data_IF_369841615766
#
_entry.id   IF_369841615766
#
_cell.length_a   1.000
_cell.length_b   1.000
_cell.length_c   1.000
_cell.angle_alpha   90.00
_cell.angle_beta   90.00
_cell.angle_gamma   90.00
#
_symmetry.space_group_name_H-M   'P 1'
#
loop_
_entity.id
_entity.type
_entity.pdbx_description
1 polymer ?
#
# COMPACT_ATOMS: atom_id res chain seq x y z
N UNK A 1 0.67 -4.84 48.00
CA UNK A 1 -0.06 -5.74 47.21
C UNK A 1 -0.41 -4.47 46.26
N UNK A 2 0.41 -4.46 45.08
CA UNK A 2 0.15 -3.31 44.01
C UNK A 2 -0.49 -3.85 43.23
N UNK A 3 -1.79 -3.19 43.36
CA UNK A 3 -2.75 -3.41 42.51
C UNK A 3 -2.62 -2.88 41.15
N UNK A 4 -2.17 -3.18 39.76
CA UNK A 4 -1.63 -2.51 39.14
C UNK A 4 -2.91 -1.64 38.35
N UNK A 5 -2.58 -0.50 38.23
CA UNK A 5 -4.24 0.46 37.70
C UNK A 5 -4.10 0.12 36.57
N UNK A 6 -4.66 -0.79 36.05
CA UNK A 6 -5.11 -1.02 34.31
C UNK A 6 -5.56 -0.09 34.14
N UNK A 7 -5.19 1.82 33.60
CA UNK A 7 -6.68 2.57 33.54
C UNK A 7 -6.75 2.53 31.87
N UNK A 8 -7.76 2.98 31.42
CA UNK A 8 -8.55 2.92 29.80
C UNK A 8 -7.81 3.70 29.23
N UNK A 9 -7.16 4.61 29.73
CA UNK A 9 -7.22 5.45 29.26
C UNK A 9 -5.71 5.78 28.20
N UNK A 10 -4.71 4.78 28.60
CA UNK A 10 -3.79 4.90 28.09
C UNK A 10 -4.00 3.36 26.99
N UNK A 11 -4.98 2.71 26.51
CA UNK A 11 -5.34 1.75 25.99
C UNK A 11 -6.08 2.87 25.27
N UNK A 12 -6.93 3.33 25.32
CA UNK A 12 -7.47 3.93 24.27
C UNK A 12 -6.58 4.71 23.49
N UNK A 13 -5.43 5.86 23.76
CA UNK A 13 -4.75 6.36 23.26
C UNK A 13 -3.74 5.50 22.32
N UNK A 14 -3.32 3.99 22.85
CA UNK A 14 -2.65 3.58 22.11
C UNK A 14 -3.17 2.81 21.01
N UNK A 15 -4.74 2.41 20.76
CA UNK A 15 -5.61 1.65 20.26
C UNK A 15 -5.15 2.83 19.21
N UNK A 16 -5.89 4.48 19.08
CA UNK A 16 -6.13 5.44 18.30
C UNK A 16 -4.71 5.90 17.03
N UNK A 17 -3.58 5.73 18.36
CA UNK A 17 -2.25 6.04 17.57
C UNK A 17 -2.15 4.71 16.67
N UNK A 18 -2.28 3.27 16.95
CA UNK A 18 -2.18 2.18 16.29
C UNK A 18 -3.24 2.63 15.03
N UNK A 19 -4.60 2.72 14.88
CA UNK A 19 -5.45 3.12 13.76
C UNK A 19 -4.68 4.39 12.95
N UNK A 20 -4.30 5.13 13.77
CA UNK A 20 -3.59 6.04 12.63
C UNK A 20 -2.60 5.96 11.72
N UNK A 21 -1.64 5.17 12.43
CA UNK A 21 -0.23 4.80 12.33
C UNK A 21 -0.93 3.64 10.72
N UNK A 22 -1.87 2.93 10.74
CA UNK A 22 -2.28 1.94 10.02
C UNK A 22 -2.86 2.58 8.60
N UNK A 23 -3.84 3.45 8.93
CA UNK A 23 -4.10 4.81 8.08
C UNK A 23 -3.67 4.96 7.41
N UNK A 24 -2.48 5.48 7.76
CA UNK A 24 -0.93 6.45 7.33
C UNK A 24 -0.29 5.95 5.92
N UNK A 25 -0.11 4.37 6.62
CA UNK A 25 0.51 3.19 6.20
C UNK A 25 -0.35 3.11 5.20
N UNK A 26 -1.09 2.80 4.94
CA UNK A 26 -2.76 2.31 4.26
C UNK A 26 -2.05 3.31 2.76
N UNK A 27 -2.38 4.83 2.86
CA UNK A 27 -2.89 5.86 2.38
C UNK A 27 -1.38 6.38 1.43
N UNK A 28 -0.34 5.72 2.07
CA UNK A 28 1.17 5.74 1.10
C UNK A 28 1.32 4.70 0.69
N UNK A 29 1.28 3.37 0.74
CA UNK A 29 0.97 2.19 -0.22
C UNK A 29 -0.19 2.77 -1.37
N UNK A 30 -1.26 2.72 -1.35
CA UNK A 30 -2.20 3.77 -2.38
C UNK A 30 -1.39 4.87 -3.07
N UNK A 31 -1.14 6.04 -2.62
CA UNK A 31 0.01 6.91 -3.02
C UNK A 31 0.89 6.42 -4.01
N UNK A 32 1.78 5.03 -3.68
CA UNK A 32 2.84 4.77 -4.18
C UNK A 32 1.81 3.85 -5.68
N UNK A 33 0.67 3.19 -5.49
CA UNK A 33 0.31 2.06 -6.47
C UNK A 33 -0.30 3.00 -7.60
N UNK A 34 -0.85 4.32 -7.18
CA UNK A 34 -1.40 5.58 -8.14
C UNK A 34 0.04 5.72 -8.72
N UNK A 35 1.16 6.17 -8.25
CA UNK A 35 2.52 6.78 -9.20
C UNK A 35 3.06 5.69 -10.10
N UNK A 36 2.77 4.25 -9.58
CA UNK A 36 3.18 3.46 -10.74
C UNK A 36 2.20 2.80 -11.59
N UNK A 37 1.01 3.16 -11.34
CA UNK A 37 0.03 3.35 -12.71
C UNK A 37 0.47 4.42 -13.88
N UNK A 38 0.36 5.74 -13.20
CA UNK A 38 1.02 6.37 -14.07
C UNK A 38 1.67 6.47 -14.71
N UNK A 39 2.94 6.15 -14.27
CA UNK A 39 4.65 5.49 -15.05
C UNK A 39 3.99 4.49 -15.72
N UNK A 40 3.38 3.58 -15.51
CA UNK A 40 3.01 2.56 -16.86
C UNK A 40 2.03 3.26 -17.97
N UNK A 41 1.88 4.44 -17.39
CA UNK A 41 0.38 4.79 -18.61
C UNK A 41 1.32 5.60 -19.24
N UNK A 42 2.02 6.61 -18.79
CA UNK A 42 3.43 7.42 -19.30
C UNK A 42 4.48 6.28 -20.38
N UNK A 43 4.51 5.38 -19.90
CA UNK A 43 5.17 4.25 -20.86
C UNK A 43 4.59 3.63 -22.07
N UNK A 44 3.31 3.22 -22.15
CA UNK A 44 2.25 3.09 -22.94
C UNK A 44 2.51 4.60 -23.97
N UNK A 45 2.23 6.08 -23.48
CA UNK A 45 2.59 6.59 -24.51
C UNK A 45 3.67 6.93 -25.32
N UNK A 46 4.58 6.40 -24.37
CA UNK A 46 5.79 6.73 -25.24
C UNK A 46 6.23 5.00 -26.26
N UNK A 47 5.43 4.19 -25.77
CA UNK A 47 5.31 2.85 -26.77
C UNK A 47 5.14 3.36 -27.95
N UNK A 48 3.61 4.07 -28.35
CA UNK A 48 3.25 4.39 -29.69
C UNK A 48 3.57 5.12 -30.49
N UNK A 49 4.69 6.18 -29.73
CA UNK A 49 5.60 7.36 -30.39
C UNK A 49 6.84 6.92 -30.80
N UNK A 50 7.75 5.37 -30.42
CA UNK A 50 8.60 5.18 -30.29
C UNK A 50 9.14 4.26 -32.05
N UNK A 51 9.81 5.02 -32.38
CA UNK A 51 10.38 4.07 -33.47
C UNK A 51 11.38 2.80 -33.63
N UNK A 52 12.67 2.93 -32.31
CA UNK A 52 13.00 2.09 -32.65
C UNK A 52 12.57 0.58 -31.64
N UNK A 53 12.69 -0.57 -32.01
CA UNK A 53 12.57 -2.03 -31.32
C UNK A 53 13.30 -1.89 -30.30
N UNK A 54 14.19 -1.68 -30.52
CA UNK A 54 15.16 -1.58 -29.04
C UNK A 54 14.52 -0.41 -27.86
N UNK A 55 13.61 -0.05 -28.23
CA UNK A 55 13.36 1.26 -27.07
C UNK A 55 12.04 0.65 -27.29
N UNK A 56 11.67 0.56 -27.74
CA UNK A 56 10.09 -0.57 -27.66
C UNK A 56 10.43 -1.42 -26.49
N UNK A 57 11.34 -2.48 -26.58
CA UNK A 57 11.08 -3.29 -25.54
C UNK A 57 11.53 -3.08 -24.29
N UNK A 58 12.88 -1.99 -24.20
CA UNK A 58 13.06 -1.52 -22.90
C UNK A 58 12.20 -0.69 -22.41
N UNK A 59 11.10 -0.22 -22.99
CA UNK A 59 9.60 0.29 -22.29
C UNK A 59 8.76 -1.10 -21.79
N UNK A 60 8.50 -1.60 -22.81
CA UNK A 60 7.74 -2.86 -22.68
C UNK A 60 8.21 -3.73 -21.03
N UNK A 61 9.82 -3.50 -20.86
CA UNK A 61 10.66 -4.48 -19.36
C UNK A 61 10.04 -3.76 -18.65
N UNK A 62 10.46 -2.41 -18.89
CA UNK A 62 9.82 -1.13 -17.57
C UNK A 62 8.54 -1.75 -17.36
N UNK A 63 8.01 -1.34 -18.14
CA UNK A 63 6.26 -1.98 -17.48
C UNK A 63 6.00 -3.14 -16.93
N UNK A 64 6.54 -4.33 -17.41
CA UNK A 64 6.56 -5.47 -17.13
C UNK A 64 6.89 -5.67 -15.65
N UNK A 65 7.96 -4.63 -14.90
CA UNK A 65 8.33 -5.00 -13.85
C UNK A 65 7.44 -4.02 -12.52
N UNK A 66 6.95 -2.89 -13.66
CA UNK A 66 6.20 -1.79 -12.93
C UNK A 66 4.46 -2.82 -12.38
N UNK A 67 4.15 -3.54 -13.38
CA UNK A 67 2.72 -4.10 -13.32
C UNK A 67 3.09 -5.42 -11.73
N UNK A 68 4.11 -6.01 -11.82
CA UNK A 68 4.44 -6.76 -10.61
C UNK A 68 4.76 -6.20 -9.51
N UNK A 69 5.27 -5.20 -9.27
CA UNK A 69 5.42 -4.10 -8.46
C UNK A 69 3.68 -3.50 -7.74
N UNK A 70 3.20 -3.26 -9.07
CA UNK A 70 1.63 -2.94 -8.27
C UNK A 70 0.97 -3.99 -7.72
N UNK A 71 1.25 -5.21 -8.32
CA UNK A 71 0.42 -6.51 -7.38
C UNK A 71 1.26 -6.76 -6.20
N UNK A 72 2.17 -6.69 -6.10
CA UNK A 72 2.33 -6.15 -4.46
C UNK A 72 2.14 -5.27 -3.22
N UNK A 73 1.87 -4.44 -4.22
CA UNK A 73 1.54 -3.24 -3.72
C UNK A 73 0.13 -2.65 -3.44
N UNK A 74 -0.38 -3.51 -4.14
CA UNK A 74 -2.31 -4.35 -4.19
C UNK A 74 -2.37 -5.09 -2.71
N UNK A 75 -1.30 -6.10 -2.87
CA UNK A 75 -1.64 -7.10 -1.71
C UNK A 75 -1.34 -6.93 -0.49
N UNK A 76 -0.22 -5.65 -0.43
CA UNK A 76 -0.01 -5.05 0.57
C UNK A 76 -0.93 -4.06 1.34
N UNK A 77 -1.83 -3.50 0.07
CA UNK A 77 -3.11 -2.86 0.87
C UNK A 77 -4.22 -3.69 1.57
N UNK A 78 -4.41 -4.53 1.00
CA UNK A 78 -5.49 -5.57 1.07
C UNK A 78 -5.25 -6.42 2.82
N UNK A 79 -3.57 -6.32 3.13
CA UNK A 79 -2.95 -6.71 4.89
C UNK A 79 -3.04 -5.83 5.57
N UNK A 80 -2.91 -4.89 5.52
CA UNK A 80 -2.47 -2.99 6.16
C UNK A 80 -3.45 -3.14 7.12
N UNK A 81 -4.66 -2.98 6.62
CA UNK A 81 -6.24 -2.71 7.37
C UNK A 81 -6.57 -4.11 7.82
N UNK A 82 -6.39 -4.22 9.16
CA UNK A 82 -7.27 -5.61 9.91
C UNK A 82 -8.44 -5.37 9.61
N UNK A 83 -9.48 -6.52 8.90
CA UNK A 83 -10.54 -6.34 8.40
C UNK A 83 -11.30 -5.88 9.97
N UNK A 84 -11.96 -5.26 9.64
CA UNK A 84 -13.23 -4.36 10.48
C UNK A 84 -13.79 -5.36 11.51
N UNK A 85 -13.84 -6.96 11.60
CA UNK A 85 -14.33 -7.72 12.52
C UNK A 85 -13.36 -8.79 12.55
N UNK A 86 -12.46 -8.56 12.81
CA UNK A 86 -11.76 -9.44 14.07
C UNK A 86 -11.13 -8.86 15.59
N UNK A 87 -11.98 -7.97 15.73
CA UNK A 87 -12.07 -7.61 17.08
C UNK A 87 -13.11 -8.30 18.16
N UNK A 88 -13.76 -9.16 17.60
CA UNK A 88 -14.81 -10.15 18.24
C UNK A 88 -14.63 -11.46 18.55
N UNK A 89 -13.24 -11.42 18.36
CA UNK A 89 -12.61 -13.09 18.62
C UNK A 89 -11.74 -13.22 19.76
N UNK A 90 -11.83 -11.88 20.18
CA UNK A 90 -10.65 -12.61 21.35
C UNK A 90 -11.54 -11.74 22.91
N UNK A 91 -12.59 -11.33 23.21
CA UNK A 91 -13.57 -11.11 24.42
C UNK A 91 -14.44 -12.29 24.79
#
# INVERSE_FOLDING_TARGET
>A
MEQGYNSPFWMTYRQAKELSEAQRDKDEVVRQLRDVEKQIELLLERIIDAEHASVIKAYESKIAKLEREKLLLAEKVDRIVPPKGRLEEFF
#
